data_IF_681111044700
#
_entry.id   IF_681111044700
#
_cell.length_a   1.000
_cell.length_b   1.000
_cell.length_c   1.000
_cell.angle_alpha   90.00
_cell.angle_beta   90.00
_cell.angle_gamma   90.00
#
_symmetry.space_group_name_H-M   'P 1'
#
loop_
_entity.id
_entity.type
_entity.pdbx_description
1 polymer ?
#
# COMPACT_ATOMS: atom_id res chain seq x y z
N UNK A 1 -8.70 -22.93 7.51
CA UNK A 1 -9.19 -22.38 9.48
C UNK A 1 -10.77 -22.26 8.81
N UNK A 2 -10.62 -20.88 7.87
CA UNK A 2 -12.07 -20.50 8.17
C UNK A 2 -13.16 -21.60 6.82
N UNK A 3 -12.71 -21.77 6.10
CA UNK A 3 -13.01 -22.86 5.15
C UNK A 3 -13.53 -24.56 6.25
N UNK A 4 -12.90 -24.54 6.88
CA UNK A 4 -13.06 -25.66 7.76
C UNK A 4 -14.11 -25.46 8.61
N UNK A 5 -14.04 -24.24 8.94
CA UNK A 5 -15.56 -23.75 9.56
C UNK A 5 -16.86 -23.70 8.88
N UNK A 6 -16.67 -23.43 7.57
CA UNK A 6 -17.47 -23.42 6.58
C UNK A 6 -18.28 -24.76 6.22
N UNK A 7 -17.66 -25.84 6.26
CA UNK A 7 -17.78 -27.12 5.99
C UNK A 7 -18.39 -27.80 7.34
N UNK A 8 -18.28 -26.88 8.27
CA UNK A 8 -18.42 -27.76 9.87
C UNK A 8 -20.21 -27.27 10.48
N UNK A 9 -20.42 -26.09 9.96
CA UNK A 9 -21.50 -24.82 10.41
C UNK A 9 -21.97 -24.55 9.46
N UNK A 10 -21.75 -24.50 8.54
CA UNK A 10 -22.28 -23.90 7.01
C UNK A 10 -22.04 -22.44 6.63
N UNK A 11 -22.72 -21.96 5.82
CA UNK A 11 -22.66 -20.43 5.17
C UNK A 11 -22.24 -19.23 6.12
N UNK A 12 -22.77 -19.64 6.94
CA UNK A 12 -22.69 -18.49 8.27
C UNK A 12 -22.37 -18.89 9.51
N UNK A 13 -21.00 -17.94 9.68
CA UNK A 13 -20.10 -18.89 10.76
C UNK A 13 -19.86 -17.45 12.09
N UNK A 14 -20.82 -17.72 12.99
CA UNK A 14 -19.93 -16.67 14.12
C UNK A 14 -18.81 -16.73 15.31
N UNK A 15 -17.78 -15.73 14.53
CA UNK A 15 -16.70 -16.48 15.27
C UNK A 15 -16.00 -15.37 16.05
N UNK A 16 -17.10 -14.18 16.42
CA UNK A 16 -16.89 -13.54 17.58
C UNK A 16 -17.80 -12.76 18.27
N UNK A 17 -17.70 -11.43 19.46
CA UNK A 17 -19.22 -11.37 19.91
C UNK A 17 -20.08 -10.69 19.06
N UNK A 18 -19.38 -9.84 18.00
CA UNK A 18 -19.72 -8.86 16.76
C UNK A 18 -19.27 -9.49 15.24
N UNK A 19 -19.16 -10.36 15.06
CA UNK A 19 -18.50 -10.81 13.87
C UNK A 19 -18.85 -11.96 13.52
N UNK A 20 -19.34 -12.08 12.35
CA UNK A 20 -19.79 -13.29 11.38
C UNK A 20 -19.20 -13.33 10.39
N UNK A 21 -18.88 -14.52 9.70
CA UNK A 21 -18.04 -14.82 8.55
C UNK A 21 -18.90 -15.38 7.66
N UNK A 22 -19.32 -15.05 6.32
CA UNK A 22 -20.18 -15.29 5.08
C UNK A 22 -19.28 -15.91 4.15
N UNK A 23 -19.87 -17.12 3.74
CA UNK A 23 -19.36 -18.22 2.68
C UNK A 23 -20.52 -18.35 1.65
N UNK A 24 -21.30 -17.49 1.09
CA UNK A 24 -22.05 -17.45 0.25
C UNK A 24 -21.91 -16.63 -1.28
N UNK A 25 -22.26 -16.67 -2.37
CA UNK A 25 -22.47 -15.86 -3.97
C UNK A 25 -23.24 -14.78 -3.38
N UNK A 26 -24.10 -14.94 -2.69
CA UNK A 26 -24.89 -13.87 -2.53
C UNK A 26 -24.79 -12.98 -1.13
N UNK A 27 -24.07 -13.62 -0.34
CA UNK A 27 -23.56 -12.91 0.44
C UNK A 27 -22.55 -11.46 -0.08
N UNK A 28 -21.76 -12.02 -1.10
CA UNK A 28 -20.97 -11.30 -1.65
C UNK A 28 -21.59 -9.93 -2.06
N UNK A 29 -22.45 -10.07 -3.09
CA UNK A 29 -23.54 -9.25 -3.63
C UNK A 29 -24.44 -8.15 -2.82
N UNK A 30 -24.77 -9.35 -1.83
CA UNK A 30 -25.64 -8.46 -0.51
C UNK A 30 -24.62 -7.20 0.32
N UNK A 31 -22.80 -8.07 0.25
CA UNK A 31 -22.23 -6.74 1.50
C UNK A 31 -21.67 -6.01 0.29
N UNK A 32 -21.00 -6.32 -1.02
CA UNK A 32 -20.66 -5.35 -1.89
C UNK A 32 -20.81 -4.59 -2.72
N UNK A 33 -22.22 -4.87 -3.10
CA UNK A 33 -23.40 -3.98 -3.96
C UNK A 33 -23.06 -2.81 -3.35
N UNK A 34 -23.26 -1.60 -4.34
CA UNK A 34 -22.81 -0.20 -4.42
C UNK A 34 -23.95 0.59 -3.67
N UNK A 35 -25.67 -0.30 -3.63
CA UNK A 35 -26.33 0.74 -2.39
C UNK A 35 -26.44 -0.44 -1.22
N UNK A 36 -25.20 -1.54 -1.12
CA UNK A 36 -25.62 -2.46 0.42
C UNK A 36 -25.73 -1.54 1.70
N UNK A 37 -26.68 -1.85 2.76
CA UNK A 37 -26.78 -0.99 3.88
C UNK A 37 -25.28 -1.54 4.98
N UNK A 38 -24.10 -1.50 4.23
CA UNK A 38 -22.91 -1.57 5.09
C UNK A 38 -21.90 -0.73 5.08
N UNK A 39 -21.58 -0.89 5.47
CA UNK A 39 -19.69 -0.22 5.53
C UNK A 39 -18.80 -0.53 6.08
N UNK A 40 -17.33 -0.12 5.92
CA UNK A 40 -16.15 -0.44 6.64
C UNK A 40 -16.44 -0.56 8.52
N UNK A 41 -15.92 -1.79 8.84
CA UNK A 41 -15.99 -1.74 10.58
C UNK A 41 -14.92 -0.17 10.85
N UNK A 42 -15.43 0.01 12.34
CA UNK A 42 -13.98 0.84 12.79
C UNK A 42 -12.68 0.40 13.21
N UNK A 43 -12.61 -0.77 12.83
CA UNK A 43 -11.29 -1.46 13.06
C UNK A 43 -10.28 -1.12 11.60
N UNK A 44 -10.97 -0.78 10.32
CA UNK A 44 -10.56 0.38 9.65
C UNK A 44 -9.75 1.48 10.19
N UNK A 45 -10.40 2.27 10.72
CA UNK A 45 -9.61 3.26 11.25
C UNK A 45 -8.57 2.96 12.15
N UNK A 46 -8.04 2.02 12.52
CA UNK A 46 -7.30 1.55 13.31
C UNK A 46 -5.99 1.30 12.66
N UNK A 47 -6.53 1.08 11.36
CA UNK A 47 -4.79 0.92 10.68
C UNK A 47 -4.55 2.36 10.06
N UNK A 48 -5.33 3.47 10.31
CA UNK A 48 -4.82 4.77 9.93
C UNK A 48 -3.59 4.99 10.23
N UNK A 49 -2.59 5.65 9.93
CA UNK A 49 -1.30 6.25 10.53
C UNK A 49 -1.73 7.92 11.08
N UNK A 50 -3.49 8.21 10.89
CA UNK A 50 -3.72 9.67 11.44
C UNK A 50 -5.06 9.02 11.82
N UNK A 51 -5.80 9.57 13.14
CA UNK A 51 -6.67 9.42 13.80
C UNK A 51 -7.94 10.28 13.16
N UNK A 52 -7.47 11.17 12.15
CA UNK A 52 -8.62 12.17 11.56
C UNK A 52 -8.91 12.51 10.57
N UNK A 53 -7.44 11.90 9.47
CA UNK A 53 -7.39 11.73 7.84
C UNK A 53 -7.48 10.46 7.43
N UNK A 54 -8.46 9.90 6.79
CA UNK A 54 -8.17 8.68 6.83
C UNK A 54 -7.42 8.87 5.24
N UNK A 55 -7.11 7.84 5.00
CA UNK A 55 -6.63 7.19 3.55
C UNK A 55 -7.77 6.50 2.28
N UNK A 56 -7.71 6.18 1.36
CA UNK A 56 -8.50 5.42 0.42
C UNK A 56 -9.11 4.18 0.81
N UNK A 57 -7.93 3.64 1.43
CA UNK A 57 -7.97 2.09 2.36
C UNK A 57 -8.89 1.95 3.51
N UNK A 58 -8.42 3.19 4.61
CA UNK A 58 -9.12 3.42 6.18
C UNK A 58 -10.28 4.61 6.10
N UNK A 59 -10.97 4.88 5.02
CA UNK A 59 -12.06 5.73 4.70
C UNK A 59 -13.23 4.88 5.43
N UNK A 60 -13.87 5.11 6.05
CA UNK A 60 -15.19 4.48 6.68
C UNK A 60 -16.33 5.32 5.69
N UNK A 61 -16.20 6.63 5.48
CA UNK A 61 -16.81 7.48 4.91
C UNK A 61 -17.07 6.85 3.42
N UNK A 62 -18.54 6.67 2.61
CA UNK A 62 -18.86 6.11 1.91
C UNK A 62 -18.04 7.31 0.73
N UNK A 63 -18.87 8.34 1.13
CA UNK A 63 -18.28 10.00 -0.04
C UNK A 63 -16.57 10.12 0.09
N UNK A 64 -16.76 10.13 1.21
CA UNK A 64 -14.51 10.79 1.36
C UNK A 64 -14.33 8.97 0.25
N UNK A 65 -14.61 7.42 0.47
CA UNK A 65 -13.54 6.62 -0.26
C UNK A 65 -14.22 6.81 -1.50
N UNK A 66 -15.28 7.25 -1.94
CA UNK A 66 -15.77 7.20 -3.21
C UNK A 66 -15.07 8.40 -3.46
N UNK A 67 -14.54 9.63 -3.16
CA UNK A 67 -13.97 10.46 -3.78
C UNK A 67 -12.21 10.39 -3.74
N UNK A 68 -11.65 9.69 -3.15
CA UNK A 68 -10.36 9.46 -3.46
C UNK A 68 -9.82 7.96 -3.95
N UNK A 69 -11.02 7.05 -3.62
CA UNK A 69 -10.83 6.04 -5.22
C UNK A 69 -11.06 6.59 -6.52
N UNK A 70 -11.88 7.53 -6.85
CA UNK A 70 -12.35 7.99 -8.53
C UNK A 70 -10.53 8.97 -8.67
N UNK A 71 -10.21 9.24 -7.60
CA UNK A 71 -8.83 10.51 -8.28
C UNK A 71 -7.62 9.53 -8.17
N UNK A 72 -7.64 8.17 -7.26
CA UNK A 72 -6.65 7.69 -7.99
C UNK A 72 -6.91 6.54 -8.80
N UNK A 73 -8.26 5.85 -8.85
CA UNK A 73 -7.97 5.79 -10.46
C UNK A 73 -8.02 6.23 -11.49
N UNK A 74 -7.92 7.67 -11.74
CA UNK A 74 -7.23 8.13 -12.55
C UNK A 74 -6.16 8.45 -13.04
N UNK A 75 -5.30 8.63 -11.71
CA UNK A 75 -3.86 8.49 -11.47
C UNK A 75 -3.15 6.97 -12.40
N UNK A 76 -4.05 5.77 -12.10
CA UNK A 76 -3.92 4.72 -12.89
C UNK A 76 -4.93 4.49 -13.47
N UNK A 77 -5.22 5.30 -14.44
CA UNK A 77 -5.68 5.41 -15.94
C UNK A 77 -4.87 5.05 -17.25
N UNK A 78 -4.99 3.94 -18.01
CA UNK A 78 -4.34 3.30 -19.05
C UNK A 78 -3.42 4.76 -19.64
N UNK A 79 -3.77 6.24 -19.92
CA UNK A 79 -2.91 7.41 -20.38
C UNK A 79 -2.15 7.37 -19.29
N UNK A 80 -2.71 7.70 -17.66
CA UNK A 80 -1.54 7.76 -16.83
C UNK A 80 -0.46 6.93 -17.05
N UNK A 81 -0.64 5.43 -16.97
CA UNK A 81 0.71 4.76 -17.31
C UNK A 81 1.20 4.53 -18.34
N UNK A 82 0.58 5.05 -19.46
CA UNK A 82 1.14 5.78 -20.29
C UNK A 82 2.58 6.67 -20.39
N UNK A 83 1.92 7.91 -19.56
CA UNK A 83 2.73 8.56 -19.30
C UNK A 83 3.73 8.63 -18.59
N UNK A 84 3.73 7.59 -17.76
CA UNK A 84 5.13 6.75 -16.70
C UNK A 84 5.73 5.68 -16.97
N UNK A 85 5.47 5.29 -18.29
CA UNK A 85 6.12 4.01 -19.11
C UNK A 85 7.42 4.14 -19.24
N UNK A 86 8.12 5.32 -19.51
CA UNK A 86 9.69 5.11 -19.77
C UNK A 86 10.11 5.03 -18.03
N UNK A 87 9.84 5.60 -17.49
CA UNK A 87 9.96 5.25 -15.71
C UNK A 87 9.97 3.84 -15.69
N UNK A 88 9.47 3.09 -15.85
CA UNK A 88 9.00 1.83 -15.43
C UNK A 88 10.18 1.03 -16.01
N UNK A 89 10.26 1.68 -17.82
CA UNK A 89 11.27 0.85 -18.24
C UNK A 89 12.48 0.72 -17.59
N UNK A 90 13.20 2.07 -17.71
CA UNK A 90 14.33 2.70 -16.79
C UNK A 90 14.57 1.80 -15.52
N UNK A 91 13.80 1.31 -14.63
CA UNK A 91 13.69 0.69 -13.48
C UNK A 91 13.49 -1.26 -13.70
N UNK A 92 12.91 -1.83 -14.68
CA UNK A 92 13.21 -2.57 -15.47
C UNK A 92 14.23 -2.94 -15.75
N UNK A 93 15.20 -1.78 -16.80
CA UNK A 93 16.40 -2.22 -17.53
C UNK A 93 17.64 -2.36 -16.43
N UNK A 94 17.34 -1.74 -15.38
CA UNK A 94 18.54 -1.49 -14.28
C UNK A 94 18.07 -3.23 -13.65
N UNK A 95 16.84 -3.63 -13.17
CA UNK A 95 16.89 -4.89 -12.72
C UNK A 95 17.35 -5.65 -13.56
N UNK A 96 17.20 -5.87 -14.68
CA UNK A 96 18.02 -6.50 -15.51
C UNK A 96 19.25 -6.55 -16.14
N UNK A 97 20.16 -5.48 -15.79
CA UNK A 97 21.40 -5.56 -15.69
C UNK A 97 21.74 -6.17 -14.73
N UNK A 98 21.54 -5.45 -13.46
CA UNK A 98 21.44 -6.57 -12.27
C UNK A 98 21.48 -7.73 -12.35
N UNK A 99 20.49 -8.64 -12.53
CA UNK A 99 20.77 -9.85 -13.01
C UNK A 99 21.61 -9.98 -13.40
N UNK A 100 21.95 -9.79 -15.03
CA UNK A 100 22.92 -10.23 -15.77
C UNK A 100 24.61 -9.92 -15.53
N UNK A 101 24.36 -9.40 -14.11
CA UNK A 101 25.53 -8.95 -13.51
C UNK A 101 26.44 -10.26 -12.61
N UNK A 102 27.95 -10.51 -12.94
CA UNK A 102 28.37 -11.51 -12.80
C UNK A 102 28.30 -12.81 -13.37
N UNK A 103 27.55 -12.66 -14.54
CA UNK A 103 27.43 -13.75 -15.55
C UNK A 103 29.01 -14.11 -15.81
N UNK A 104 29.21 -15.67 -15.50
CA UNK A 104 30.54 -15.84 -15.85
C UNK A 104 30.82 -16.00 -17.29
N UNK A 105 31.63 -15.49 -18.22
CA UNK A 105 31.74 -16.25 -19.47
C UNK A 105 32.03 -17.17 -19.66
N UNK A 106 32.85 -18.63 -19.25
CA UNK A 106 33.21 -19.72 -18.89
C UNK A 106 32.14 -20.65 -18.53
N UNK A 107 31.12 -20.55 -17.87
CA UNK A 107 29.99 -21.55 -17.38
C UNK A 107 28.65 -21.26 -18.09
N UNK A 108 28.46 -19.89 -18.27
CA UNK A 108 27.40 -19.21 -19.26
C UNK A 108 26.23 -18.65 -17.66
N UNK A 109 26.90 -19.06 -16.32
CA UNK A 109 25.96 -19.21 -15.12
C UNK A 109 26.06 -18.28 -14.31
N UNK A 110 25.22 -17.22 -13.45
CA UNK A 110 25.75 -16.50 -12.99
C UNK A 110 25.93 -16.84 -11.36
N UNK A 111 26.04 -16.09 -9.95
CA UNK A 111 25.82 -16.33 -9.11
C UNK A 111 24.26 -16.49 -8.82
N UNK A 112 23.85 -17.59 -7.80
CA UNK A 112 22.72 -17.95 -6.71
C UNK A 112 22.16 -16.37 -7.11
N UNK A 113 20.60 -15.79 -7.57
CA UNK A 113 20.09 -14.53 -7.16
C UNK A 113 18.64 -14.90 -6.42
N UNK A 114 18.25 -14.31 -5.43
CA UNK A 114 17.00 -14.29 -4.88
C UNK A 114 16.18 -13.51 -5.53
N UNK A 115 15.33 -13.77 -6.48
CA UNK A 115 14.49 -13.05 -7.90
C UNK A 115 13.31 -12.44 -6.34
N UNK A 116 12.85 -13.20 -5.52
CA UNK A 116 12.21 -13.20 -4.81
C UNK A 116 12.55 -11.55 -3.99
N UNK A 117 13.40 -11.35 -3.61
CA UNK A 117 13.83 -10.13 -2.67
C UNK A 117 14.15 -9.31 -4.16
N UNK A 118 15.09 -9.42 -5.73
CA UNK A 118 15.08 -8.70 -5.96
C UNK A 118 13.37 -7.51 -6.98
N UNK A 119 12.43 -8.53 -7.04
CA UNK A 119 11.58 -8.18 -7.24
C UNK A 119 11.00 -7.11 -6.18
N UNK A 120 11.19 -7.40 -5.21
CA UNK A 120 10.36 -6.46 -3.82
C UNK A 120 11.64 -5.32 -3.74
N UNK A 121 12.94 -5.10 -4.11
CA UNK A 121 13.96 -3.89 -4.45
C UNK A 121 12.82 -2.99 -6.02
N UNK A 122 12.80 -3.63 -6.75
CA UNK A 122 12.22 -3.22 -8.14
C UNK A 122 10.90 -2.54 -8.03
N UNK A 123 9.52 -3.36 -7.51
CA UNK A 123 8.29 -2.85 -6.38
C UNK A 123 8.26 -1.99 -5.88
N UNK A 124 9.78 -1.36 -4.83
CA UNK A 124 9.60 -0.22 -4.20
C UNK A 124 10.04 0.68 -5.32
N UNK A 125 11.12 0.65 -6.00
CA UNK A 125 11.59 1.70 -6.42
C UNK A 125 10.83 2.05 -7.31
N UNK A 126 10.22 1.26 -8.17
CA UNK A 126 8.60 1.76 -8.84
C UNK A 126 7.87 2.65 -8.67
N UNK A 127 7.15 2.31 -7.38
CA UNK A 127 5.81 2.51 -6.53
C UNK A 127 6.92 3.97 -5.67
N UNK A 128 7.87 3.88 -5.63
CA UNK A 128 7.75 4.98 -4.58
C UNK A 128 8.87 6.77 -5.76
N UNK A 129 8.71 6.19 -7.20
CA UNK A 129 9.15 6.55 -8.23
C UNK A 129 7.86 7.45 -8.49
N UNK A 130 6.87 6.48 -8.77
CA UNK A 130 5.41 7.10 -9.31
C UNK A 130 4.38 8.10 -8.12
N UNK A 131 5.03 7.53 -6.68
CA UNK A 131 4.89 8.49 -5.90
C UNK A 131 4.94 9.76 -4.99
N UNK A 132 6.53 9.48 -5.49
CA UNK A 132 7.01 10.59 -5.03
C UNK A 132 7.74 11.42 -5.95
N UNK A 133 8.13 11.07 -6.95
CA UNK A 133 9.15 11.47 -8.55
C UNK A 133 10.61 11.25 -7.80
N UNK A 134 10.71 10.24 -6.58
CA UNK A 134 12.42 9.74 -6.21
C UNK A 134 12.27 8.20 -5.48
N UNK A 135 12.83 7.42 -6.37
CA UNK A 135 13.17 6.40 -6.01
C UNK A 135 13.88 6.06 -4.86
N UNK A 136 14.08 4.78 -4.01
CA UNK A 136 14.88 4.41 -2.95
C UNK A 136 15.88 3.50 -3.56
N UNK A 137 16.45 3.68 -4.42
CA UNK A 137 17.93 3.11 -5.27
C UNK A 137 18.14 1.75 -4.90
N UNK A 138 16.99 0.76 -4.72
CA UNK A 138 17.22 -0.48 -3.49
C UNK A 138 18.00 -1.85 -4.51
N UNK A 139 17.78 -1.11 -5.89
CA UNK A 139 18.55 -1.99 -6.82
C UNK A 139 19.88 -1.99 -7.04
N UNK A 140 20.62 -0.60 -7.03
CA UNK A 140 21.76 -0.48 -7.29
C UNK A 140 22.09 -0.21 -5.69
N UNK A 141 21.73 0.13 -4.48
CA UNK A 141 22.13 0.76 -3.21
C UNK A 141 21.82 -0.22 -2.16
N UNK A 142 21.86 -0.23 -1.07
CA UNK A 142 21.73 -1.42 0.21
C UNK A 142 21.46 -0.17 0.93
N UNK A 143 21.24 0.95 1.36
CA UNK A 143 21.03 2.04 2.25
C UNK A 143 19.34 1.69 2.43
N UNK A 144 18.70 1.63 1.65
CA UNK A 144 16.94 1.47 1.91
C UNK A 144 16.37 -0.02 1.80
N UNK A 145 17.31 -0.96 1.76
CA UNK A 145 17.05 -2.02 1.78
C UNK A 145 16.67 -3.10 2.93
N UNK A 146 16.70 -2.09 4.46
CA UNK A 146 15.92 -1.96 5.54
C UNK A 146 14.66 -1.94 5.64
N UNK A 147 14.03 -1.07 4.72
CA UNK A 147 12.96 -0.81 4.36
C UNK A 147 11.55 -1.61 4.26
N UNK A 148 11.75 -2.52 3.36
CA UNK A 148 10.38 -3.63 3.04
C UNK A 148 10.35 -4.51 4.37
N UNK A 149 10.79 -4.62 4.91
CA UNK A 149 10.69 -5.15 6.72
C UNK A 149 10.39 -4.28 7.43
N UNK A 150 10.07 -3.29 7.58
CA UNK A 150 9.43 -1.94 8.36
C UNK A 150 8.02 -2.27 7.54
N UNK A 151 7.41 -2.17 6.40
CA UNK A 151 6.50 -2.04 5.46
C UNK A 151 5.42 -3.03 6.12
N UNK A 152 6.65 -4.54 5.76
CA UNK A 152 5.99 -5.52 6.38
C UNK A 152 5.70 -5.70 8.08
N UNK A 153 5.86 -5.16 9.05
CA UNK A 153 6.06 -5.20 9.94
C UNK A 153 4.85 -4.13 10.27
N UNK A 154 4.76 -2.92 9.25
CA UNK A 154 3.37 -1.96 10.13
C UNK A 154 2.19 -2.28 9.46
N UNK A 155 2.35 -3.86 8.53
CA UNK A 155 1.29 -4.66 8.09
C UNK A 155 0.48 -5.58 8.50
N UNK A 156 1.24 -5.81 9.54
CA UNK A 156 1.30 -6.80 10.72
C UNK A 156 0.38 -6.11 11.75
N UNK A 157 0.78 -5.12 11.98
CA UNK A 157 0.73 -4.08 13.07
C UNK A 157 -0.99 -3.41 12.72
N UNK A 158 -1.14 -3.53 11.30
CA UNK A 158 -2.45 -2.63 11.41
C UNK A 158 -3.88 -3.88 10.92
N UNK A 159 -3.19 -4.80 10.79
CA UNK A 159 -3.88 -6.34 10.61
C UNK A 159 -4.97 -6.51 12.08
N UNK A 160 -3.56 -6.62 13.11
CA UNK A 160 -3.78 -6.70 14.53
C UNK A 160 -4.83 -5.74 14.71
N UNK A 161 -4.60 -4.56 14.28
CA UNK A 161 -5.44 -3.42 14.55
C UNK A 161 -7.17 -3.22 14.14
N UNK A 162 -7.06 -4.17 13.18
CA UNK A 162 -8.00 -4.35 12.28
C UNK A 162 -9.34 -5.30 13.07
N UNK A 163 -8.61 -6.57 13.42
CA UNK A 163 -9.85 -7.46 14.43
C UNK A 163 -9.66 -7.06 15.55
N UNK A 164 -8.23 -6.54 16.40
CA UNK A 164 -8.80 -5.90 17.54
C UNK A 164 -8.21 -4.42 17.90
N UNK A 165 -9.40 -3.67 17.45
CA UNK A 165 -8.98 -2.14 17.31
C UNK A 165 -8.92 -1.31 18.84
N UNK A 166 -9.39 -2.22 19.90
CA UNK A 166 -8.99 -1.52 21.25
C UNK A 166 -7.41 -1.73 21.81
N UNK A 167 -6.28 -3.21 20.63
CA UNK A 167 -4.95 -3.12 21.08
C UNK A 167 -4.37 -1.60 20.52
N UNK A 168 -4.87 -1.13 19.40
CA UNK A 168 -4.09 0.26 19.18
C UNK A 168 -4.91 1.35 20.02
N UNK A 169 -6.36 1.45 20.59
CA UNK A 169 -6.97 2.22 20.82
C UNK A 169 -6.37 2.55 22.37
N UNK A 170 -5.87 1.65 23.55
CA UNK A 170 -5.38 1.46 24.52
C UNK A 170 -3.74 1.88 24.45
N UNK A 171 -3.24 1.92 23.29
CA UNK A 171 -1.94 2.04 23.28
C UNK A 171 -0.85 0.84 23.31
N UNK A 172 -1.44 -0.42 23.49
CA UNK A 172 -1.36 -1.68 24.01
C UNK A 172 0.27 -2.17 22.59
N UNK A 173 -0.01 -1.74 21.39
CA UNK A 173 0.93 -1.86 20.51
C UNK A 173 2.31 -1.34 20.70
N UNK A 174 2.34 -0.25 20.90
CA UNK A 174 3.39 0.53 21.28
C UNK A 174 4.16 0.26 22.74
N UNK A 175 3.71 -0.45 23.72
CA UNK A 175 4.05 -1.15 24.56
C UNK A 175 4.96 -2.68 24.46
N UNK A 176 4.13 -3.24 23.86
CA UNK A 176 4.38 -4.77 23.54
C UNK A 176 5.39 -4.60 22.17
N UNK A 177 5.18 -4.02 21.13
CA UNK A 177 6.05 -3.53 20.06
C UNK A 177 6.94 -2.98 19.81
N UNK A 178 7.44 -2.30 21.00
CA UNK A 178 8.62 -1.38 21.62
C UNK A 178 9.31 -1.34 20.86
N UNK A 179 10.26 -2.40 20.37
CA UNK A 179 11.56 -2.54 19.72
C UNK A 179 11.24 -2.34 18.17
N UNK A 180 10.10 -2.77 17.92
CA UNK A 180 9.72 -2.83 16.13
C UNK A 180 9.52 -1.06 16.21
N UNK A 181 8.85 -0.20 17.23
CA UNK A 181 8.51 1.17 16.85
C UNK A 181 9.75 1.90 16.65
N UNK A 182 11.11 1.97 17.15
CA UNK A 182 12.09 2.20 16.05
C UNK A 182 12.05 2.91 14.82
N UNK A 183 12.20 1.27 14.01
CA UNK A 183 12.35 1.18 12.59
C UNK A 183 10.90 2.11 12.38
N UNK A 184 9.97 1.70 12.63
CA UNK A 184 8.76 2.20 12.18
C UNK A 184 8.20 4.00 12.44
N UNK A 185 9.09 4.42 12.99
CA UNK A 185 9.22 6.16 13.52
C UNK A 185 10.46 6.42 12.53
N UNK A 186 11.48 5.70 11.87
CA UNK A 186 12.13 5.84 11.00
C UNK A 186 11.76 6.16 9.35
N UNK A 187 10.90 4.71 9.22
CA UNK A 187 9.88 4.86 7.75
C UNK A 187 9.39 5.76 7.80
N UNK A 188 8.46 6.34 9.30
CA UNK A 188 7.43 7.56 9.03
C UNK A 188 8.09 8.53 8.45
N UNK A 189 9.61 8.92 9.47
CA UNK A 189 10.03 10.38 8.70
C UNK A 189 10.42 10.12 7.81
N UNK A 190 11.35 9.21 7.08
CA UNK A 190 11.78 9.29 6.01
C UNK A 190 10.46 9.50 4.54
N UNK A 191 9.41 8.85 4.80
CA UNK A 191 7.99 9.12 4.17
C UNK A 191 7.31 10.29 4.11
N UNK A 192 7.45 11.00 5.57
CA UNK A 192 7.43 12.63 5.30
C UNK A 192 8.29 13.46 4.96
N UNK A 193 9.35 13.35 5.20
CA UNK A 193 10.29 14.00 4.30
C UNK A 193 10.06 14.10 3.09
N UNK A 194 10.25 12.69 2.18
CA UNK A 194 9.69 12.62 0.39
C UNK A 194 8.67 13.14 0.13
N UNK A 195 7.23 13.08 1.11
CA UNK A 195 6.12 13.81 0.28
C UNK A 195 5.82 15.06 0.88
N UNK A 196 6.59 16.25 1.91
CA UNK A 196 7.55 17.35 1.86
C UNK A 196 7.92 17.65 0.77
N UNK A 197 8.87 17.48 0.50
CA UNK A 197 9.94 17.55 -0.81
C UNK A 197 9.39 17.58 -2.07
N UNK A 198 8.25 16.77 -2.15
CA UNK A 198 7.70 16.23 -3.39
C UNK A 198 6.20 18.00 -3.38
N UNK A 199 5.66 17.54 -2.27
CA UNK A 199 4.65 18.91 -2.02
C UNK A 199 5.32 20.35 -2.29
N UNK A 200 6.73 20.04 -1.71
CA UNK A 200 7.50 21.89 -2.31
C UNK A 200 7.69 22.00 -3.67
N UNK A 201 8.08 21.19 -4.55
CA UNK A 201 7.95 20.76 -6.11
C UNK A 201 6.65 21.21 -7.00
N UNK A 202 5.77 21.06 -5.87
CA UNK A 202 4.32 21.60 -6.91
C UNK A 202 3.93 21.25 -8.31
N UNK A 203 3.25 21.81 -8.93
CA UNK A 203 3.35 21.59 -10.13
C UNK A 203 4.26 21.85 -11.54
N UNK A 204 5.44 22.35 -10.38
CA UNK A 204 6.81 22.51 -11.45
C UNK A 204 7.28 21.32 -12.07
N UNK A 205 6.67 20.39 -11.67
CA UNK A 205 7.24 19.21 -11.95
C UNK A 205 7.18 18.95 -13.44
N UNK A 206 8.02 19.01 -14.26
CA UNK A 206 7.30 18.32 -15.93
C UNK A 206 6.73 17.22 -16.14
N UNK A 207 6.96 16.07 -15.33
CA UNK A 207 6.48 14.31 -15.22
C UNK A 207 5.67 15.05 -14.50
N UNK A 208 4.39 13.87 -15.19
CA UNK A 208 3.15 13.97 -14.71
C UNK A 208 2.96 12.31 -13.33
N UNK A 209 2.98 12.51 -12.29
CA UNK A 209 2.92 11.24 -11.40
C UNK A 209 1.45 11.35 -10.76
N UNK A 210 1.41 10.23 -9.69
CA UNK A 210 0.31 9.92 -9.41
C UNK A 210 0.27 11.48 -8.49
N UNK A 211 1.25 11.60 -7.72
CA UNK A 211 1.26 12.71 -6.62
C UNK A 211 0.31 13.94 -7.50
N UNK A 212 0.86 14.21 -8.94
CA UNK A 212 0.56 15.62 -9.67
C UNK A 212 -0.91 15.37 -9.84
N UNK A 213 -1.53 14.01 -10.00
CA UNK A 213 -2.82 13.73 -10.57
C UNK A 213 -3.78 14.09 -8.94
N UNK A 214 -3.20 13.80 -7.31
CA UNK A 214 -3.68 13.80 -6.15
C UNK A 214 -3.56 15.20 -5.76
N UNK A 215 -2.22 16.07 -6.03
CA UNK A 215 -2.60 17.87 -5.87
C UNK A 215 -3.61 18.20 -6.68
N UNK A 216 -3.85 18.35 -7.71
CA UNK A 216 -4.72 18.72 -8.92
C UNK A 216 -6.32 18.84 -8.89
N UNK A 217 -6.41 17.33 -8.29
CA UNK A 217 -8.01 16.87 -7.86
C UNK A 217 -8.79 17.49 -6.99
N UNK A 218 -9.95 18.15 -7.59
CA UNK A 218 -11.06 18.46 -7.13
C UNK A 218 -12.17 18.17 -7.16
N UNK A 219 -12.97 17.82 -6.34
CA UNK A 219 -14.34 17.38 -6.66
C UNK A 219 -15.73 18.51 -7.17
N UNK A 220 -16.17 18.43 -8.37
CA UNK A 220 -16.73 19.39 -9.12
C UNK A 220 -18.33 19.20 -8.14
N UNK A 221 -18.20 18.49 -7.67
CA UNK A 221 -19.83 18.24 -6.63
C UNK A 221 -19.81 18.67 -5.52
N UNK A 222 -18.89 18.24 -4.61
CA UNK A 222 -18.38 18.02 -3.26
C UNK A 222 -17.90 19.07 -3.17
N UNK A 223 -17.04 19.98 -3.38
CA UNK A 223 -15.87 20.91 -3.59
C UNK A 223 -14.97 20.22 -2.77
N UNK A 224 -14.95 18.97 -2.66
CA UNK A 224 -13.67 18.34 -1.60
C UNK A 224 -12.35 18.35 -2.32
N UNK A 225 -11.18 18.21 -1.92
CA UNK A 225 -9.71 18.31 -2.60
C UNK A 225 -9.24 17.62 -1.16
N UNK A 226 -7.93 17.42 -1.94
CA UNK A 226 -6.59 16.68 -1.04
C UNK A 226 -6.23 17.96 0.00
N UNK A 227 -5.85 17.37 1.13
CA UNK A 227 -5.30 18.27 1.90
C UNK A 227 -4.04 17.85 2.07
N UNK A 228 -3.13 18.92 2.00
CA UNK A 228 -1.20 18.19 2.29
C UNK A 228 -1.54 17.01 3.22
N UNK A 229 -2.28 16.79 4.33
CA UNK A 229 -1.75 15.30 4.79
C UNK A 229 -2.83 14.26 4.33
N UNK A 230 -3.91 14.82 3.47
CA UNK A 230 -4.43 13.56 2.69
C UNK A 230 -3.10 13.29 1.53
N UNK A 231 -2.39 13.75 0.97
CA UNK A 231 -1.47 13.99 -0.15
C UNK A 231 -0.50 12.96 0.47
N UNK A 232 0.27 13.29 1.89
CA UNK A 232 1.32 12.53 2.35
C UNK A 232 0.45 10.79 2.76
N UNK A 233 -0.23 10.66 3.33
CA UNK A 233 -0.98 9.63 3.82
C UNK A 233 -1.34 8.54 3.01
N UNK A 234 -2.26 9.11 1.35
CA UNK A 234 -2.06 8.57 0.21
C UNK A 234 -1.22 7.73 -0.37
N UNK A 235 -0.21 8.92 -0.22
CA UNK A 235 1.47 8.27 -1.02
C UNK A 235 1.90 7.30 -0.04
N UNK A 236 1.83 7.48 1.46
CA UNK A 236 1.91 6.52 2.40
C UNK A 236 1.56 4.92 2.14
N UNK A 237 -0.11 4.80 1.45
CA UNK A 237 -0.91 3.90 1.18
C UNK A 237 -0.69 3.13 0.19
N UNK A 238 0.05 4.31 -1.22
CA UNK A 238 0.53 3.51 -2.60
C UNK A 238 1.30 2.66 -2.28
N UNK A 239 2.78 2.93 -1.21
CA UNK A 239 4.23 2.29 -1.08
C UNK A 239 3.42 0.87 -0.07
N UNK A 240 2.33 0.84 0.69
CA UNK A 240 1.73 -0.47 1.79
C UNK A 240 0.97 -1.39 0.74
N UNK A 241 0.29 -1.03 -0.25
CA UNK A 241 -0.82 -1.64 -1.39
C UNK A 241 0.22 -2.37 -1.91
N UNK A 242 1.23 -1.83 -2.97
CA UNK A 242 1.19 -2.50 -3.96
C UNK A 242 2.76 -3.08 -3.16
N UNK A 243 3.09 -3.30 -2.57
CA UNK A 243 3.89 -4.46 -1.33
C UNK A 243 2.89 -5.68 -0.79
N UNK A 244 1.80 -5.30 -0.60
CA UNK A 244 0.81 -6.34 0.04
C UNK A 244 0.42 -7.45 -0.87
N UNK A 245 0.54 -6.85 -2.15
CA UNK A 245 -0.21 -7.76 -3.60
C UNK A 245 0.87 -8.57 -4.49
N UNK A 246 2.23 -8.07 -4.03
CA UNK A 246 3.15 -9.11 -4.57
C UNK A 246 3.30 -10.37 -3.60
N UNK A 247 3.18 -10.14 -2.05
CA UNK A 247 3.82 -10.90 -1.49
C UNK A 247 2.57 -11.88 -1.30
N UNK A 248 1.25 -11.46 -2.05
CA UNK A 248 0.03 -11.99 -1.51
C UNK A 248 0.29 -13.63 -3.33
N UNK A 249 0.29 -12.49 -4.20
CA UNK A 249 0.77 -13.09 -6.00
C UNK A 249 2.12 -14.58 -5.51
N UNK A 250 2.92 -14.00 -4.74
CA UNK A 250 3.86 -14.97 -4.33
C UNK A 250 3.43 -15.94 -3.70
N UNK A 251 1.98 -16.35 -2.61
CA UNK A 251 2.09 -17.11 -1.70
C UNK A 251 0.91 -18.30 -3.08
N UNK A 252 0.06 -17.95 -3.40
CA UNK A 252 -0.86 -18.50 -4.83
C UNK A 252 0.73 -19.54 -5.90
N UNK A 253 1.46 -18.83 -6.45
CA UNK A 253 2.65 -19.20 -6.95
C UNK A 253 3.20 -20.55 -6.50
N UNK A 254 2.99 -20.76 -5.42
CA UNK A 254 3.71 -22.25 -4.38
C UNK A 254 2.75 -23.37 -4.28
#
# INVERSE_FOLDING_TARGET
MDLEWHEKYGEIVRFGPNSLSFNSSKAVSDIYAVRANVQKSEGYASMSPSRYTPNTLTAISRNIHTFKRRILAQAFSDQSIKDMEDRIQEKISSFVDNLLTDTNSESGWSSPKNISQMCDWLAFDIITDLSYGNDLDMLNSTEMRWFPSVIRKISQRSLIGLFQPYFIKFKLDCLLLRQKYKEILAAARWTRSQSAARMEIGNNSEQKDIFNAMLNARDKKTGLQFTRKDLGLESMLLLVAGMLKNIVQRSCAY
#
